data_IF_295612907018
#
_entry.id   IF_295612907018
#
_cell.length_a   1.000
_cell.length_b   1.000
_cell.length_c   1.000
_cell.angle_alpha   90.00
_cell.angle_beta   90.00
_cell.angle_gamma   90.00
#
_symmetry.space_group_name_H-M   'P 1'
#
loop_
_entity.id
_entity.type
_entity.pdbx_description
1 polymer ?
#
# COMPACT_ATOMS: atom_id res chain seq x y z
N UNK A 1 12.50 -5.44 5.37
CA UNK A 1 11.90 -4.00 6.00
C UNK A 1 10.16 -4.00 5.71
N UNK A 2 9.84 -3.92 6.49
CA UNK A 2 7.96 -3.95 6.72
C UNK A 2 7.50 -1.91 6.49
N UNK A 3 7.57 -1.38 5.46
CA UNK A 3 6.68 0.01 5.23
C UNK A 3 5.21 0.35 5.51
N UNK A 4 4.53 0.91 6.20
CA UNK A 4 3.17 1.03 6.47
C UNK A 4 2.90 2.44 5.93
N UNK A 5 2.14 2.25 5.11
CA UNK A 5 1.49 3.48 4.09
C UNK A 5 0.25 3.82 4.72
N UNK A 6 0.03 5.14 5.22
CA UNK A 6 -1.51 5.36 5.75
C UNK A 6 -2.33 5.80 4.57
N UNK A 7 -2.01 6.07 3.37
CA UNK A 7 -2.65 6.67 2.53
C UNK A 7 -2.44 5.98 0.97
N UNK A 8 -3.59 5.46 0.51
CA UNK A 8 -3.23 4.86 -0.67
C UNK A 8 -3.53 5.63 -1.74
N UNK A 9 -3.44 6.85 -1.73
CA UNK A 9 -3.64 8.00 -2.85
C UNK A 9 -2.14 8.04 -3.80
N UNK A 10 -1.90 9.09 -4.54
CA UNK A 10 -0.96 9.38 -5.62
C UNK A 10 0.64 9.35 -4.68
N UNK A 11 0.64 9.79 -3.50
CA UNK A 11 1.48 9.72 -3.04
C UNK A 11 1.74 8.15 -2.00
N UNK A 12 0.87 7.69 -2.12
CA UNK A 12 1.42 6.30 -1.56
C UNK A 12 1.47 4.66 -1.94
N UNK A 13 1.25 5.35 -3.49
CA UNK A 13 1.02 4.77 -4.70
C UNK A 13 2.44 4.82 -5.29
N UNK A 14 3.30 5.90 -5.05
CA UNK A 14 4.29 6.67 -5.35
C UNK A 14 5.54 5.74 -4.31
N UNK A 15 5.15 5.64 -2.96
CA UNK A 15 6.21 4.75 -2.46
C UNK A 15 5.83 3.41 -2.50
N UNK A 16 4.83 2.95 -2.81
CA UNK A 16 4.44 1.89 -2.93
C UNK A 16 5.26 1.14 -4.10
N UNK A 17 5.68 1.77 -5.40
CA UNK A 17 6.48 1.70 -6.75
C UNK A 17 7.58 1.63 -6.46
N UNK A 18 8.40 2.41 -5.63
CA UNK A 18 9.49 2.61 -5.52
C UNK A 18 10.19 1.26 -4.37
N UNK A 19 9.28 1.23 -3.81
CA UNK A 19 9.47 -0.03 -3.01
C UNK A 19 9.63 -1.26 -3.28
N UNK A 20 8.59 -1.37 -4.32
CA UNK A 20 8.55 -2.53 -4.73
C UNK A 20 9.77 -3.02 -5.65
N UNK A 21 10.42 -1.81 -6.48
CA UNK A 21 11.92 -1.78 -6.93
C UNK A 21 12.93 -2.33 -6.44
N UNK A 22 12.93 -1.67 -4.95
CA UNK A 22 13.63 -2.29 -3.75
C UNK A 22 13.46 -3.11 -3.21
N UNK A 23 12.97 -4.58 -3.45
CA UNK A 23 12.51 -5.70 -3.10
C UNK A 23 12.15 -5.58 -2.19
N UNK A 24 11.11 -4.78 -1.76
CA UNK A 24 11.05 -4.37 -0.45
C UNK A 24 8.99 -5.39 0.36
N UNK A 25 9.09 -5.94 1.04
CA UNK A 25 7.61 -6.64 1.50
C UNK A 25 6.96 -4.77 1.90
N UNK A 26 5.37 -4.54 0.88
CA UNK A 26 5.04 -3.58 1.29
C UNK A 26 4.02 -4.03 1.97
N UNK A 27 2.90 -2.84 3.42
CA UNK A 27 2.24 -3.19 4.00
C UNK A 27 1.27 -2.21 3.82
N UNK A 28 0.15 -1.81 2.91
CA UNK A 28 -1.02 -0.86 3.08
C UNK A 28 -1.92 -0.94 3.89
N UNK A 29 -1.99 -0.06 4.90
CA UNK A 29 -3.16 0.23 6.12
C UNK A 29 -3.72 1.69 5.64
N UNK A 30 -4.80 1.09 5.29
CA UNK A 30 -6.33 2.12 4.76
C UNK A 30 -7.45 2.12 5.70
N UNK A 31 -7.60 3.31 6.30
CA UNK A 31 -8.98 3.38 6.67
C UNK A 31 -10.14 3.54 5.87
N UNK A 32 -10.24 4.33 4.48
CA UNK A 32 -11.00 4.01 3.44
C UNK A 32 -10.96 2.99 2.50
N UNK A 33 -11.85 2.16 2.73
CA UNK A 33 -12.16 0.88 2.32
C UNK A 33 -12.43 1.04 1.00
N UNK A 34 -12.31 1.86 0.10
CA UNK A 34 -12.43 1.91 -1.39
C UNK A 34 -10.84 1.75 -1.92
N UNK A 35 -10.23 2.70 -1.48
CA UNK A 35 -8.60 2.88 -1.56
C UNK A 35 -8.23 1.71 -1.13
N UNK A 36 -8.32 0.93 0.24
CA UNK A 36 -8.32 -0.21 0.92
C UNK A 36 -8.20 -1.31 -0.38
N UNK A 37 -9.58 -1.41 -1.21
CA UNK A 37 -10.16 -2.65 -2.19
C UNK A 37 -8.63 -2.13 -3.03
N UNK A 38 -8.76 -1.02 -3.75
CA UNK A 38 -7.85 -0.50 -4.77
C UNK A 38 -6.45 -1.53 -4.48
N UNK A 39 -5.58 -0.98 -3.48
CA UNK A 39 -4.49 -1.77 -3.19
C UNK A 39 -4.76 -3.28 -3.13
N UNK A 40 -5.64 -4.19 -2.72
CA UNK A 40 -6.13 -5.06 -2.63
C UNK A 40 -6.16 -5.66 -4.24
N UNK A 41 -6.92 -5.04 -4.92
CA UNK A 41 -6.99 -5.63 -6.83
C UNK A 41 -5.60 -5.04 -7.17
N UNK A 42 -5.12 -4.46 -7.06
CA UNK A 42 -3.11 -3.74 -7.44
C UNK A 42 -2.47 -5.45 -6.73
N UNK A 43 -2.66 -6.09 -6.24
CA UNK A 43 -2.13 -7.31 -5.87
C UNK A 43 -0.82 -7.03 -4.59
N UNK A 44 -1.56 -5.78 -3.79
CA UNK A 44 -0.72 -5.14 -2.45
C UNK A 44 -1.32 -5.98 -1.12
N UNK A 45 -0.97 -6.46 -0.19
CA UNK A 45 -1.41 -6.82 1.41
C UNK A 45 -1.78 -5.83 1.99
N UNK A 46 -2.81 -5.79 2.14
CA UNK A 46 -3.71 -4.73 2.83
C UNK A 46 -4.32 -5.28 4.09
N UNK A 47 -3.35 -4.26 5.23
CA UNK A 47 -4.66 -4.53 6.83
C UNK A 47 -5.53 -3.49 6.90
N UNK A 48 -6.75 -3.91 7.51
CA UNK A 48 -7.63 -2.77 7.96
C UNK A 48 -7.12 -2.78 9.62
N UNK A 49 -7.27 -1.67 9.93
CA UNK A 49 -7.28 -0.75 11.50
C UNK A 49 -8.50 -1.23 12.29
#
# INVERSE_FOLDING_TARGET
MVLVVGDYWDVGKGCVAALKQADTHVIVIEIDPICALHAFMEGHQVLSL
#
